data_IF_708347900393
#
_entry.id   IF_708347900393
#
_cell.length_a   1.000
_cell.length_b   1.000
_cell.length_c   1.000
_cell.angle_alpha   90.00
_cell.angle_beta   90.00
_cell.angle_gamma   90.00
#
_symmetry.space_group_name_H-M   'P 1'
#
loop_
_entity.id
_entity.type
_entity.pdbx_description
1 polymer ?
#
# COMPACT_ATOMS: atom_id res chain seq x y z
N UNK A 1 10.76 -0.54 -4.46
CA UNK A 1 10.61 -0.45 -3.29
C UNK A 1 9.25 -0.70 -2.91
N UNK A 2 8.20 -0.70 -4.14
CA UNK A 2 6.88 -1.05 -3.94
C UNK A 2 7.19 -3.42 -4.28
N UNK A 3 7.97 -3.00 -5.02
CA UNK A 3 8.00 -5.11 -4.75
C UNK A 3 8.59 -5.76 -3.59
N UNK A 4 9.53 -4.64 -3.13
CA UNK A 4 9.54 -5.47 -1.23
C UNK A 4 8.51 -5.07 -0.58
N UNK A 5 7.80 -3.78 -0.38
CA UNK A 5 6.84 -3.41 0.80
C UNK A 5 5.74 -4.95 -0.01
N UNK A 6 5.62 -4.91 -1.00
CA UNK A 6 4.28 -6.18 -1.82
C UNK A 6 4.74 -7.64 -0.83
N UNK A 7 6.41 -7.52 -1.03
CA UNK A 7 7.29 -9.06 -0.60
C UNK A 7 6.74 -8.87 0.97
N UNK A 8 6.67 -8.25 1.51
CA UNK A 8 6.35 -8.36 3.06
C UNK A 8 5.11 -7.78 3.65
N UNK A 9 4.31 -7.57 2.88
CA UNK A 9 2.85 -7.73 3.19
C UNK A 9 2.46 -9.24 2.45
N UNK A 10 2.35 -10.00 1.82
CA UNK A 10 2.45 -11.42 1.12
C UNK A 10 3.05 -12.32 1.84
N UNK A 11 3.98 -12.09 3.04
CA UNK A 11 4.68 -13.04 3.20
C UNK A 11 4.36 -12.72 4.67
N UNK A 12 3.36 -11.81 5.71
CA UNK A 12 2.60 -11.53 6.66
C UNK A 12 2.40 -12.39 6.88
N UNK A 13 2.37 -12.61 7.68
CA UNK A 13 1.53 -13.85 8.93
C UNK A 13 0.12 -14.10 9.05
N UNK A 14 -0.51 -12.98 9.28
CA UNK A 14 -1.38 -12.02 10.19
C UNK A 14 -2.43 -11.91 8.50
N UNK A 15 -1.32 -11.60 7.19
CA UNK A 15 -2.15 -11.07 5.59
C UNK A 15 -2.67 -12.38 5.31
N UNK A 16 -1.81 -13.38 5.53
CA UNK A 16 -2.12 -14.84 5.11
C UNK A 16 -3.53 -15.44 5.72
N UNK A 17 -3.48 -15.24 6.95
CA UNK A 17 -4.38 -15.89 7.99
C UNK A 17 -5.47 -15.60 8.08
N UNK A 18 -5.52 -13.77 7.61
CA UNK A 18 -6.37 -13.07 7.41
C UNK A 18 -7.40 -13.65 5.59
N UNK A 19 -6.82 -13.99 5.23
CA UNK A 19 -6.81 -14.51 3.47
C UNK A 19 -7.50 -15.72 3.71
N UNK A 20 -6.98 -16.44 4.59
CA UNK A 20 -7.45 -17.82 4.41
C UNK A 20 -8.89 -18.07 5.39
N UNK A 21 -9.07 -17.10 5.84
CA UNK A 21 -10.27 -16.77 7.09
C UNK A 21 -11.45 -16.15 6.33
N UNK A 22 -11.10 -15.78 5.21
CA UNK A 22 -11.59 -14.87 4.23
C UNK A 22 -12.17 -13.51 4.53
N UNK A 23 -11.53 -12.93 5.42
CA UNK A 23 -11.69 -11.66 6.05
C UNK A 23 -11.26 -10.70 4.61
N UNK A 24 -10.23 -10.73 4.21
CA UNK A 24 -9.73 -9.64 2.99
C UNK A 24 -10.11 -9.75 1.43
N UNK A 25 -11.22 -10.99 1.55
CA UNK A 25 -12.04 -10.90 -0.04
C UNK A 25 -13.33 -10.00 -0.30
N UNK A 26 -13.03 -9.19 -0.73
CA UNK A 26 -13.55 -8.46 -1.91
C UNK A 26 -13.31 -8.22 -2.89
N UNK A 27 -13.82 -8.56 -4.33
CA UNK A 27 -13.84 -8.36 -5.56
C UNK A 27 -12.12 -9.06 -6.13
N UNK A 28 -11.73 -10.19 -6.11
CA UNK A 28 -10.93 -10.50 -6.56
C UNK A 28 -9.68 -10.99 -5.86
N UNK A 29 -9.37 -12.11 -5.90
CA UNK A 29 -8.31 -12.94 -5.12
C UNK A 29 -6.66 -12.42 -5.01
N UNK A 30 -6.43 -11.35 -6.43
CA UNK A 30 -5.42 -10.86 -6.45
C UNK A 30 -5.27 -9.39 -6.23
N UNK A 31 -6.61 -8.84 -5.98
CA UNK A 31 -6.52 -7.40 -5.59
C UNK A 31 -5.73 -6.97 -4.29
N UNK A 32 -6.43 -7.75 -3.25
CA UNK A 32 -6.20 -7.59 -2.20
C UNK A 32 -5.04 -7.48 -1.50
N UNK A 33 -3.98 -8.14 -1.70
CA UNK A 33 -2.12 -7.62 -1.40
C UNK A 33 -1.80 -6.61 -2.33
N UNK A 34 -2.14 -6.00 -3.31
CA UNK A 34 -1.65 -4.93 -4.19
C UNK A 34 -2.03 -3.66 -3.40
N UNK A 35 -4.08 -4.06 -3.46
CA UNK A 35 -4.70 -2.71 -2.39
C UNK A 35 -3.66 -2.66 -0.83
N UNK A 36 -3.69 -3.64 -0.28
CA UNK A 36 -3.18 -3.49 0.84
C UNK A 36 -1.63 -3.25 1.10
N UNK A 37 -0.73 -3.07 -0.20
CA UNK A 37 0.50 -2.65 -0.49
C UNK A 37 0.64 -1.16 -0.39
N UNK A 38 -0.79 -1.05 -1.83
CA UNK A 38 -0.43 0.66 -1.79
C UNK A 38 -1.32 1.54 -0.44
N UNK A 39 -2.04 1.26 0.48
CA UNK A 39 -2.78 1.05 2.13
C UNK A 39 -1.33 1.43 2.48
N UNK A 40 -0.53 0.35 2.56
CA UNK A 40 1.09 0.25 3.18
C UNK A 40 1.68 1.77 3.11
N UNK A 41 1.89 1.46 1.86
CA UNK A 41 2.93 2.81 1.19
C UNK A 41 2.27 4.36 1.44
N UNK A 42 0.69 4.17 1.28
CA UNK A 42 -0.13 5.80 1.45
C UNK A 42 0.51 6.16 2.76
N UNK A 43 0.06 4.77 3.87
CA UNK A 43 0.15 5.14 5.24
C UNK A 43 1.93 5.45 5.67
N UNK A 44 3.06 4.68 5.54
CA UNK A 44 3.97 5.37 5.02
C UNK A 44 4.58 6.48 4.82
N UNK A 45 3.97 7.23 3.77
CA UNK A 45 4.18 8.19 2.95
C UNK A 45 3.51 9.39 3.89
N UNK A 46 2.52 9.24 4.27
CA UNK A 46 1.29 10.11 5.02
C UNK A 46 2.55 10.56 6.71
N UNK A 47 3.12 9.53 7.09
CA UNK A 47 3.74 9.54 8.54
C UNK A 47 4.82 9.65 8.49
N UNK A 48 5.85 10.21 7.17
CA UNK A 48 7.14 10.76 6.63
C UNK A 48 8.16 9.33 7.29
N UNK A 49 7.37 8.48 6.77
CA UNK A 49 8.68 7.33 7.46
C UNK A 49 9.74 6.75 6.49
N UNK A 50 9.52 7.32 5.33
CA UNK A 50 10.39 7.19 4.48
C UNK A 50 12.02 7.87 4.53
N UNK A 51 11.14 9.33 4.99
CA UNK A 51 12.64 10.45 5.81
C UNK A 51 13.22 10.24 6.68
N UNK A 52 12.03 9.39 8.08
CA UNK A 52 12.93 8.76 9.00
C UNK A 52 14.00 8.54 8.82
N UNK A 53 13.38 7.07 8.02
CA UNK A 53 14.42 5.72 8.09
C UNK A 53 15.86 6.27 7.16
N UNK A 54 16.02 7.13 6.49
CA UNK A 54 16.96 7.71 5.93
C UNK A 54 17.82 9.06 7.23
N UNK A 55 16.74 9.37 7.65
CA UNK A 55 17.46 10.05 9.01
C UNK A 55 18.14 9.26 10.29
N UNK A 56 17.84 8.57 10.46
CA UNK A 56 18.03 7.27 11.42
C UNK A 56 19.22 6.28 11.16
N UNK A 57 19.10 6.40 9.47
CA UNK A 57 20.40 4.87 8.73
C UNK A 57 20.16 3.97 9.40
N UNK A 58 18.72 3.66 9.18
CA UNK A 58 18.28 2.69 9.26
C UNK A 58 18.41 1.32 8.28
N UNK A 59 18.76 0.67 8.59
CA UNK A 59 19.36 -0.59 7.85
C UNK A 59 17.75 -1.24 7.40
N UNK A 60 17.80 -2.12 6.09
CA UNK A 60 17.16 -2.74 5.46
C UNK A 60 16.15 -3.84 6.37
N UNK A 61 16.95 -4.66 7.46
CA UNK A 61 16.54 -5.62 8.14
C UNK A 61 15.48 -4.54 9.47
N UNK A 62 16.23 -3.81 9.93
CA UNK A 62 15.51 -2.86 10.93
C UNK A 62 14.03 -2.51 10.29
N UNK A 63 14.22 -1.70 8.91
CA UNK A 63 13.21 -1.26 8.17
C UNK A 63 12.12 -2.15 7.95
N UNK A 64 12.44 -3.51 7.78
CA UNK A 64 11.22 -4.68 7.29
C UNK A 64 10.64 -5.11 8.58
N UNK A 65 11.49 -5.39 10.07
CA UNK A 65 10.65 -5.47 10.78
C UNK A 65 10.13 -4.49 11.62
N UNK A 66 10.05 -2.90 11.26
CA UNK A 66 9.43 -2.11 11.53
C UNK A 66 7.93 -1.84 11.01
N UNK A 67 8.06 -2.04 9.48
CA UNK A 67 6.99 -2.31 8.34
C UNK A 67 6.16 -3.69 8.99
N UNK A 68 6.81 -4.63 9.15
CA UNK A 68 6.02 -6.00 9.88
C UNK A 68 5.32 -5.87 11.11
N UNK A 69 6.60 -5.50 11.87
CA UNK A 69 6.04 -5.97 13.50
C UNK A 69 4.93 -4.73 13.66
N UNK A 70 5.05 -3.31 13.54
CA UNK A 70 4.27 -2.38 13.65
C UNK A 70 3.29 -1.99 12.82
N UNK A 71 3.74 -1.03 10.84
CA UNK A 71 3.22 -0.34 10.41
C UNK A 71 1.98 -1.67 9.85
N UNK A 72 2.38 -1.94 9.34
CA UNK A 72 1.39 -3.54 8.81
C UNK A 72 0.25 -4.48 9.58
N UNK A 73 0.95 -4.48 10.75
CA UNK A 73 0.02 -5.24 12.35
C UNK A 73 -0.85 -4.19 12.66
N UNK A 74 -0.30 -2.83 12.28
CA UNK A 74 -0.91 -1.55 12.74
C UNK A 74 -2.51 -1.32 11.68
N UNK A 75 -2.08 -1.42 10.44
CA UNK A 75 -2.74 -1.54 9.63
C UNK A 75 -4.05 -2.51 9.31
N UNK A 76 -3.61 -3.25 9.58
CA UNK A 76 -4.82 -4.99 9.53
C UNK A 76 -5.52 -4.79 10.69
N UNK A 77 -4.58 -5.02 12.18
CA UNK A 77 -5.51 -4.70 13.32
C UNK A 77 -6.97 -3.25 12.92
N UNK A 78 -6.49 -1.82 12.38
CA UNK A 78 -7.19 -0.56 12.29
C UNK A 78 -8.25 -1.39 10.89
N UNK A 79 -8.08 -2.08 10.19
CA UNK A 79 -9.21 -2.69 9.00
C UNK A 79 -9.88 -3.42 9.78
N UNK A 80 -9.23 -4.59 10.33
CA UNK A 80 -10.25 -5.56 11.25
C UNK A 80 -10.81 -4.88 12.27
N UNK A 81 -10.81 -3.56 12.76
CA UNK A 81 -11.93 -2.60 13.82
C UNK A 81 -12.85 -2.00 13.04
N UNK A 82 -12.36 -1.85 11.43
CA UNK A 82 -13.53 -0.88 11.12
C UNK A 82 -14.40 -2.36 10.71
N UNK A 83 -14.16 -2.99 10.40
CA UNK A 83 -14.70 -4.50 9.21
C UNK A 83 -15.55 -4.76 10.67
N UNK A 84 -15.51 -5.60 11.69
CA UNK A 84 -15.51 -5.88 12.81
C UNK A 84 -15.92 -5.56 13.79
N UNK A 85 -16.22 -4.21 13.47
CA UNK A 85 -16.21 -3.45 15.53
C UNK A 85 -16.99 -4.28 16.15
N UNK A 86 -17.56 -4.68 16.41
CA UNK A 86 -18.35 -5.82 16.75
C UNK A 86 -17.46 -6.73 17.94
N UNK A 87 -17.16 -7.88 17.09
CA UNK A 87 -15.60 -8.50 17.43
C UNK A 87 -14.92 -8.15 18.37
N UNK A 88 -14.28 -6.59 17.96
CA UNK A 88 -13.19 -6.18 18.60
C UNK A 88 -13.88 -5.76 20.05
N UNK A 89 -15.45 -4.90 19.90
CA UNK A 89 -15.49 -4.21 21.21
C UNK A 89 -15.51 -5.91 22.30
N UNK A 90 -16.06 -6.74 21.71
CA UNK A 90 -16.39 -7.96 22.85
C UNK A 90 -15.05 -8.86 23.47
N UNK A 91 -14.21 -8.88 22.20
CA UNK A 91 -12.80 -9.11 22.47
C UNK A 91 -12.21 -8.41 23.41
N UNK A 92 -12.20 -6.87 23.34
CA UNK A 92 -11.75 -5.83 24.82
C UNK A 92 -12.89 -6.44 26.28
N UNK A 93 -13.95 -6.18 25.89
CA UNK A 93 -14.49 -6.67 26.94
C UNK A 93 -14.43 -7.77 27.75
N UNK A 94 -14.52 -9.13 26.58
CA UNK A 94 -13.84 -10.62 28.02
C UNK A 94 -12.79 -9.84 28.00
N UNK A 95 -11.50 -9.60 27.52
CA UNK A 95 -10.13 -9.84 28.38
C UNK A 95 -9.97 -8.27 29.67
N UNK A 96 -11.32 -7.64 29.53
CA UNK A 96 -11.51 -6.33 31.22
C UNK A 96 -12.00 -7.47 32.03
N UNK A 97 -13.18 -7.98 31.63
CA UNK A 97 -14.00 -9.35 32.82
C UNK A 97 -13.17 -9.72 33.60
N UNK A 98 -12.54 -10.85 32.08
CA UNK A 98 -11.13 -11.91 32.85
C UNK A 98 -10.40 -11.25 34.40
N UNK A 99 -9.74 -9.47 33.97
CA UNK A 99 -9.18 -9.13 34.87
C UNK A 99 -9.70 -8.27 35.77
N UNK A 100 -11.05 -7.88 35.90
CA UNK A 100 -11.83 -7.49 37.13
C UNK A 100 -12.67 -7.74 38.08
N UNK A 101 -13.11 -9.36 37.08
CA UNK A 101 -14.17 -10.28 38.43
C UNK A 101 -13.73 -11.10 38.88
N UNK A 102 -14.27 -11.10 40.44
CA UNK A 102 -13.77 -12.16 41.37
C UNK A 102 -13.68 -13.39 41.21
N UNK A 103 -14.79 -13.44 39.99
CA UNK A 103 -14.95 -15.10 39.03
C UNK A 103 -13.76 -15.85 38.55
N UNK A 104 -12.79 -14.57 38.24
CA UNK A 104 -11.68 -15.24 37.60
C UNK A 104 -10.56 -14.86 38.45
N UNK A 105 -9.56 -15.78 38.66
CA UNK A 105 -7.98 -15.25 38.85
C UNK A 105 -6.80 -16.18 38.12
N UNK A 106 -5.94 -15.56 38.58
CA UNK A 106 -4.43 -15.54 37.52
C UNK A 106 -3.86 -17.30 37.98
N UNK A 107 -3.78 -18.37 36.97
CA UNK A 107 -2.85 -19.38 37.27
C UNK A 107 -1.84 -19.77 36.72
N UNK A 108 -0.57 -18.53 37.04
CA UNK A 108 0.49 -18.72 35.95
C UNK A 108 1.32 -19.70 37.14
N UNK A 109 2.08 -20.71 37.08
CA UNK A 109 2.86 -21.67 37.51
C UNK A 109 4.08 -21.10 37.80
N UNK A 110 3.84 -20.94 39.42
CA UNK A 110 5.15 -20.76 40.25
C UNK A 110 7.10 -20.97 39.35
N UNK A 111 7.23 -19.65 40.09
CA UNK A 111 8.96 -20.30 40.08
C UNK A 111 9.78 -18.76 39.80
N UNK A 112 9.62 -18.50 38.71
CA UNK A 112 10.72 -17.41 38.21
C UNK A 112 10.20 -16.14 37.95
N UNK A 113 9.93 -15.17 38.34
CA UNK A 113 9.73 -13.52 38.83
C UNK A 113 8.66 -12.91 38.14
N UNK A 114 7.50 -12.20 38.51
CA UNK A 114 6.64 -11.37 37.43
C UNK A 114 7.79 -10.76 36.97
N UNK A 115 7.65 -11.24 35.43
CA UNK A 115 8.24 -10.59 34.59
C UNK A 115 7.38 -9.45 33.73
N UNK A 116 7.62 -8.70 34.05
CA UNK A 116 6.44 -7.35 34.11
C UNK A 116 6.34 -7.24 32.82
N UNK A 117 6.86 -7.56 31.88
CA UNK A 117 6.99 -7.22 30.22
C UNK A 117 5.55 -8.88 29.59
N UNK A 118 5.36 -10.12 30.30
CA UNK A 118 4.73 -10.71 29.83
C UNK A 118 3.04 -10.11 29.10
N UNK A 119 3.28 -10.14 27.80
CA UNK A 119 1.87 -9.50 27.07
C UNK A 119 0.38 -10.12 27.91
N UNK A 120 -0.36 -8.96 27.32
CA UNK A 120 -1.66 -9.70 28.63
C UNK A 120 -2.48 -11.03 27.58
N UNK A 121 -2.25 -11.00 26.32
CA UNK A 121 -2.93 -12.01 25.84
C UNK A 121 -2.45 -13.77 26.26
N UNK A 122 -0.97 -13.46 26.66
CA UNK A 122 -0.34 -14.82 27.33
C UNK A 122 -0.37 -15.43 28.56
N UNK A 123 -1.03 -14.09 29.54
CA UNK A 123 -1.30 -14.75 30.78
C UNK A 123 -2.59 -15.65 30.78
N UNK A 124 -2.45 -16.42 31.80
CA UNK A 124 -3.15 -17.63 32.13
C UNK A 124 -4.09 -17.47 33.18
N UNK A 125 -5.84 -17.84 32.99
CA UNK A 125 -6.82 -17.37 33.50
C UNK A 125 -7.66 -18.81 34.16
N UNK A 126 -8.52 -18.95 34.93
CA UNK A 126 -9.47 -19.91 34.89
C UNK A 126 -10.27 -19.46 36.58
N UNK A 127 -10.70 -20.28 36.41
CA UNK A 127 -12.28 -20.39 37.87
C UNK A 127 -11.58 -19.54 38.95
N UNK A 128 -11.83 -18.73 39.80
CA UNK A 128 -11.14 -18.19 41.44
C UNK A 128 -11.71 -19.53 42.03
N UNK A 129 -12.35 -19.93 42.21
CA UNK A 129 -12.65 -21.42 42.89
C UNK A 129 -11.77 -22.43 42.43
N UNK A 130 -10.88 -22.92 41.39
CA UNK A 130 -10.01 -23.82 41.54
C UNK A 130 -9.03 -23.87 42.04
N UNK A 131 -8.43 -25.19 42.18
CA UNK A 131 -7.15 -25.33 43.03
C UNK A 131 -6.12 -24.85 42.34
N UNK A 132 -4.85 -24.22 42.40
CA UNK A 132 -3.58 -23.74 42.39
C UNK A 132 -3.31 -24.42 41.40
N UNK A 133 -2.64 -25.64 41.46
CA UNK A 133 -2.37 -26.88 40.70
C UNK A 133 -3.14 -27.05 39.39
N UNK A 134 -4.49 -26.98 39.35
CA UNK A 134 -5.14 -27.08 38.15
C UNK A 134 -4.17 -27.26 36.78
N UNK A 135 -4.44 -28.45 36.95
CA UNK A 135 -3.63 -28.97 34.86
C UNK A 135 -4.29 -28.33 33.85
N UNK A 136 -3.19 -27.91 32.55
CA UNK A 136 -3.57 -27.37 31.63
C UNK A 136 -3.91 -28.78 30.74
N UNK A 137 -4.91 -28.61 29.89
CA UNK A 137 -5.36 -29.65 29.12
C UNK A 137 -4.57 -29.07 27.48
N UNK A 138 -4.38 -29.82 27.13
CA UNK A 138 -4.38 -29.55 25.43
C UNK A 138 -4.90 -29.11 24.70
N UNK A 139 -4.54 -27.99 23.15
CA UNK A 139 -5.45 -27.49 23.00
C UNK A 139 -6.42 -28.08 22.50
N UNK A 140 -6.37 -29.40 21.48
CA UNK A 140 -7.45 -29.73 20.74
C UNK A 140 -8.60 -30.20 21.94
N UNK A 141 -8.37 -30.40 23.18
CA UNK A 141 -9.14 -31.20 24.15
C UNK A 141 -9.94 -30.21 24.23
N UNK A 142 -9.35 -28.78 24.59
CA UNK A 142 -10.06 -27.63 25.18
C UNK A 142 -11.06 -27.13 23.72
N UNK A 143 -10.54 -26.99 22.60
CA UNK A 143 -11.95 -26.64 21.48
C UNK A 143 -13.06 -27.37 21.55
N UNK A 144 -12.82 -28.89 21.34
CA UNK A 144 -13.66 -30.22 21.32
C UNK A 144 -14.93 -29.86 22.89
N UNK A 145 -14.22 -29.61 24.16
CA UNK A 145 -15.28 -29.27 24.87
C UNK A 145 -16.13 -28.30 24.84
N UNK A 146 -16.10 -26.93 24.16
CA UNK A 146 -16.51 -25.74 24.59
C UNK A 146 -17.65 -26.01 23.47
N UNK A 147 -17.62 -27.16 22.49
CA UNK A 147 -18.82 -27.47 21.60
C UNK A 147 -19.68 -28.09 22.17
N UNK A 148 -19.99 -28.38 23.37
CA UNK A 148 -20.70 -28.78 24.47
C UNK A 148 -22.04 -27.35 24.81
N UNK A 149 -21.31 -26.40 24.47
CA UNK A 149 -22.15 -25.01 25.01
C UNK A 149 -22.64 -24.63 23.50
N UNK A 150 -24.21 -24.50 24.07
CA UNK A 150 -24.95 -23.85 22.47
C UNK A 150 -24.29 -22.68 22.60
N UNK A 151 -24.27 -22.22 20.92
CA UNK A 151 -24.17 -20.75 20.56
C UNK A 151 -25.26 -19.70 20.84
N UNK A 152 -24.63 -18.71 21.52
CA UNK A 152 -25.87 -17.67 21.52
C UNK A 152 -26.51 -17.29 20.81
N UNK A 153 -27.76 -17.08 20.55
CA UNK A 153 -28.23 -16.33 19.73
C UNK A 153 -28.48 -14.90 19.34
N UNK A 154 -28.42 -14.07 18.06
CA UNK A 154 -27.88 -12.82 17.65
C UNK A 154 -29.76 -12.28 18.50
N UNK A 155 -29.31 -11.28 19.28
CA UNK A 155 -30.34 -10.15 19.55
C UNK A 155 -30.40 -9.40 18.64
N UNK A 156 -31.40 -9.43 17.85
CA UNK A 156 -31.98 -8.97 16.31
C UNK A 156 -32.04 -7.45 16.69
N UNK A 157 -32.73 -6.72 17.99
CA UNK A 157 -33.01 -5.09 18.39
C UNK A 157 -32.11 -4.73 16.82
N UNK A 158 -33.23 -3.79 16.16
CA UNK A 158 -32.76 -2.42 15.63
C UNK A 158 -32.15 -1.96 16.51
N UNK A 159 -30.71 -1.11 16.42
CA UNK A 159 -30.32 -0.26 17.03
C UNK A 159 -28.87 0.14 16.39
N UNK A 160 -29.55 1.94 16.58
CA UNK A 160 -29.55 3.32 15.81
C UNK A 160 -29.84 3.55 14.29
N UNK A 161 -29.82 4.25 13.61
CA UNK A 161 -29.67 4.84 12.06
C UNK A 161 -29.44 4.00 11.06
N UNK A 162 -28.65 3.14 11.16
CA UNK A 162 -27.79 2.27 10.18
C UNK A 162 -28.44 0.94 9.80
N UNK A 163 -29.28 0.30 10.88
CA UNK A 163 -30.15 -0.56 10.63
C UNK A 163 -29.36 -1.82 10.50
N UNK A 164 -28.34 -1.63 11.55
CA UNK A 164 -27.75 -2.76 11.64
C UNK A 164 -28.06 -3.99 12.90
N UNK A 165 -28.28 -5.06 13.00
CA UNK A 165 -28.43 -6.13 14.20
C UNK A 165 -27.20 -6.08 15.09
N UNK A 166 -27.14 -5.93 16.36
CA UNK A 166 -26.08 -5.91 17.01
C UNK A 166 -25.96 -7.06 18.23
N UNK A 167 -24.77 -8.06 18.07
CA UNK A 167 -24.74 -8.69 19.51
C UNK A 167 -25.18 -7.99 20.84
N UNK A 168 -26.31 -7.18 21.67
CA UNK A 168 -26.81 -7.19 22.54
C UNK A 168 -26.23 -7.98 23.67
N UNK A 169 -25.27 -8.12 24.37
CA UNK A 169 -24.92 -8.93 25.58
C UNK A 169 -24.73 -8.03 26.71
N UNK A 170 -25.17 -7.90 27.64
CA UNK A 170 -24.68 -7.80 29.32
C UNK A 170 -23.44 -8.01 29.50
N UNK A 171 -22.66 -7.30 30.31
CA UNK A 171 -21.34 -8.02 31.30
C UNK A 171 -21.32 -9.03 31.85
N UNK A 172 -22.85 -9.10 32.72
CA UNK A 172 -22.97 -10.45 33.91
C UNK A 172 -23.51 -11.46 32.61
N UNK A 173 -24.13 -11.22 31.41
CA UNK A 173 -24.33 -12.72 30.78
C UNK A 173 -23.06 -12.91 29.97
N UNK A 174 -21.99 -11.90 29.59
CA UNK A 174 -20.91 -11.91 29.22
C UNK A 174 -20.00 -12.97 30.02
N UNK A 175 -19.58 -12.54 31.46
CA UNK A 175 -19.59 -13.51 32.44
C UNK A 175 -19.74 -14.70 32.58
N UNK A 176 -20.91 -15.00 32.71
CA UNK A 176 -21.47 -16.38 32.89
C UNK A 176 -21.05 -16.98 31.82
N UNK A 177 -21.30 -17.03 30.64
CA UNK A 177 -19.95 -17.49 29.44
C UNK A 177 -19.25 -17.62 29.35
N UNK A 178 -18.16 -16.42 29.98
CA UNK A 178 -16.75 -16.90 29.87
C UNK A 178 -16.72 -18.25 31.24
N UNK A 179 -17.65 -17.92 32.83
CA UNK A 179 -17.56 -19.24 33.33
C UNK A 179 -17.95 -20.68 32.70
N UNK A 180 -19.28 -20.49 31.91
CA UNK A 180 -19.92 -21.55 31.52
C UNK A 180 -18.48 -21.89 30.56
N UNK A 181 -17.65 -21.35 29.44
CA UNK A 181 -16.81 -22.20 28.76
C UNK A 181 -15.94 -22.35 29.55
N UNK A 182 -15.25 -21.70 30.73
CA UNK A 182 -13.89 -22.32 31.88
C UNK A 182 -14.71 -23.66 32.70
N UNK A 183 -15.66 -23.78 32.73
CA UNK A 183 -16.41 -24.85 33.41
C UNK A 183 -16.57 -26.18 32.06
N UNK A 184 -16.86 -26.22 30.86
CA UNK A 184 -17.19 -27.01 30.55
C UNK A 184 -15.74 -27.70 29.79
N UNK A 185 -14.51 -26.63 29.60
CA UNK A 185 -13.43 -27.06 29.23
C UNK A 185 -12.32 -27.83 30.11
N UNK A 186 -12.84 -27.44 31.69
CA UNK A 186 -12.28 -27.33 33.16
C UNK A 186 -10.51 -27.60 33.14
N UNK A 187 -10.14 -26.74 32.63
CA UNK A 187 -9.06 -26.33 32.48
C UNK A 187 -8.43 -24.30 32.48
N UNK A 188 -7.68 -24.02 32.89
CA UNK A 188 -6.99 -22.19 32.91
C UNK A 188 -6.56 -22.39 31.52
N UNK A 189 -7.10 -21.29 30.69
CA UNK A 189 -6.34 -20.89 29.22
C UNK A 189 -5.57 -19.34 29.34
N UNK A 190 -4.72 -19.12 28.68
CA UNK A 190 -4.31 -17.90 28.17
C UNK A 190 -5.24 -16.85 27.49
N UNK A 191 -5.49 -15.41 27.19
CA UNK A 191 -6.51 -14.65 27.58
C UNK A 191 -6.93 -14.97 26.14
N UNK A 192 -5.32 -15.00 25.30
CA UNK A 192 -5.99 -15.49 24.02
C UNK A 192 -7.17 -16.34 23.05
N UNK A 193 -6.87 -17.79 24.04
CA UNK A 193 -7.36 -18.54 24.01
C UNK A 193 -8.91 -18.89 24.73
N UNK A 194 -8.63 -18.29 25.74
CA UNK A 194 -10.42 -18.07 25.93
C UNK A 194 -10.97 -17.13 25.97
N UNK A 195 -10.50 -16.00 25.05
CA UNK A 195 -11.06 -14.80 23.90
C UNK A 195 -11.97 -15.68 22.44
N UNK A 196 -10.76 -16.20 22.26
CA UNK A 196 -11.41 -17.48 20.76
C UNK A 196 -12.41 -18.33 21.35
N UNK A 197 -11.89 -19.07 22.43
CA UNK A 197 -13.74 -20.00 22.49
C UNK A 197 -14.78 -19.04 22.67
N UNK A 198 -14.53 -17.97 23.80
CA UNK A 198 -16.20 -17.21 24.20
C UNK A 198 -16.36 -16.87 22.97
N UNK A 199 -15.88 -16.20 22.03
CA UNK A 199 -16.29 -15.74 20.81
C UNK A 199 -16.94 -16.62 20.12
N UNK A 200 -16.46 -17.97 19.66
CA UNK A 200 -16.59 -18.77 19.44
C UNK A 200 -17.97 -19.63 19.39
N UNK A 201 -18.40 -19.49 20.65
CA UNK A 201 -20.06 -19.33 21.15
C UNK A 201 -20.96 -17.93 21.27
N UNK A 202 -20.29 -16.93 20.61
CA UNK A 202 -21.03 -15.84 19.74
C UNK A 202 -21.30 -15.91 18.32
N UNK A 203 -22.62 -15.23 17.60
CA UNK A 203 -22.56 -15.51 16.55
C UNK A 203 -22.24 -14.01 16.26
N UNK A 204 -20.42 -14.07 16.09
CA UNK A 204 -19.68 -12.94 15.61
C UNK A 204 -18.95 -13.35 15.30
N UNK A 205 -17.80 -13.15 14.13
CA UNK A 205 -16.70 -13.57 13.80
C UNK A 205 -15.47 -13.12 14.41
N UNK A 206 -14.60 -14.21 15.13
CA UNK A 206 -13.44 -14.59 15.26
C UNK A 206 -12.33 -13.78 14.71
N UNK A 207 -12.22 -12.64 15.42
CA UNK A 207 -10.97 -11.43 14.43
C UNK A 207 -9.53 -12.36 14.98
N UNK A 208 -9.34 -13.47 16.20
CA UNK A 208 -8.23 -13.85 16.30
C UNK A 208 -8.07 -15.47 15.92
N UNK A 209 -8.64 -16.16 15.19
CA UNK A 209 -8.20 -17.13 14.17
C UNK A 209 -7.37 -17.23 13.63
N UNK A 210 -6.55 -16.15 14.13
CA UNK A 210 -4.65 -16.33 13.17
C UNK A 210 -3.65 -16.76 14.61
N UNK A 211 -3.38 -17.85 14.70
CA UNK A 211 -2.04 -18.00 15.56
C UNK A 211 -1.10 -16.98 15.03
N UNK A 212 -0.88 -16.10 16.11
CA UNK A 212 0.77 -15.67 15.55
C UNK A 212 1.76 -16.44 16.44
N UNK A 213 1.66 -17.48 16.27
CA UNK A 213 2.59 -18.55 16.42
C UNK A 213 2.52 -19.60 15.35
N UNK A 214 3.33 -19.39 14.75
CA UNK A 214 3.63 -19.51 13.21
C UNK A 214 3.87 -21.23 13.68
N UNK A 215 3.25 -21.72 13.30
CA UNK A 215 3.70 -23.73 13.02
C UNK A 215 4.23 -23.58 11.44
N UNK A 216 5.57 -23.50 10.75
CA UNK A 216 6.34 -24.29 10.23
C UNK A 216 6.06 -25.21 9.54
N UNK A 217 4.49 -25.50 9.48
CA UNK A 217 4.17 -27.29 8.73
C UNK A 217 4.44 -26.64 7.25
N UNK A 218 5.37 -26.96 6.66
CA UNK A 218 5.62 -26.95 5.29
C UNK A 218 5.03 -28.10 4.48
N UNK A 219 3.76 -28.20 4.26
CA UNK A 219 2.74 -29.32 4.10
C UNK A 219 1.68 -29.07 3.17
N UNK A 220 1.36 -27.92 3.22
CA UNK A 220 0.17 -27.76 1.44
C UNK A 220 0.30 -26.53 0.92
N UNK A 221 0.98 -26.88 -0.20
CA UNK A 221 1.08 -26.00 -1.33
C UNK A 221 1.19 -24.09 -1.26
N UNK A 222 2.33 -23.90 -1.08
CA UNK A 222 2.93 -22.58 -0.62
C UNK A 222 2.45 -22.09 -2.66
N UNK A 223 1.16 -21.75 -2.50
CA UNK A 223 0.59 -20.87 -4.43
C UNK A 223 1.27 -19.67 -3.55
N UNK A 224 2.71 -19.44 -3.63
CA UNK A 224 3.14 -17.66 -3.55
C UNK A 224 2.67 -17.16 -5.07
N UNK A 225 1.71 -16.28 -5.08
CA UNK A 225 1.09 -15.30 -6.01
C UNK A 225 2.05 -14.53 -6.74
N UNK A 226 2.75 -14.77 -8.07
CA UNK A 226 3.74 -13.97 -8.54
C UNK A 226 3.33 -12.72 -8.34
N UNK A 227 4.45 -11.95 -7.99
CA UNK A 227 4.10 -10.44 -8.08
C UNK A 227 3.99 -9.33 -9.30
N UNK A 228 2.95 -9.22 -9.46
CA UNK A 228 2.29 -8.72 -10.55
C UNK A 228 3.63 -8.20 -11.42
N UNK A 229 3.40 -8.32 -12.78
CA UNK A 229 4.36 -8.13 -13.35
C UNK A 229 4.02 -6.66 -14.44
N UNK A 230 2.55 -6.33 -13.85
CA UNK A 230 2.33 -5.22 -14.47
C UNK A 230 2.55 -3.74 -13.94
N UNK A 231 2.74 -2.66 -14.69
CA UNK A 231 3.73 -1.44 -14.36
C UNK A 231 2.92 -1.10 -13.10
N UNK A 232 3.98 -0.98 -11.79
CA UNK A 232 3.68 -0.45 -10.22
C UNK A 232 3.84 0.84 -10.16
N UNK A 233 2.88 0.94 -9.23
CA UNK A 233 2.90 3.06 -9.16
C UNK A 233 3.94 3.51 -9.38
N UNK A 234 5.18 3.03 -8.33
CA UNK A 234 6.31 3.86 -8.32
C UNK A 234 7.06 4.18 -10.01
N UNK A 235 6.65 2.90 -10.77
CA UNK A 235 7.19 2.63 -12.15
C UNK A 235 6.37 3.82 -12.61
N UNK A 236 5.10 3.75 -12.77
CA UNK A 236 4.14 4.80 -13.59
C UNK A 236 4.60 6.15 -13.18
N UNK A 237 4.84 6.47 -11.79
CA UNK A 237 5.04 7.94 -11.27
C UNK A 237 6.63 8.41 -11.62
N UNK A 238 7.88 7.25 -11.84
CA UNK A 238 9.03 7.60 -12.58
C UNK A 238 9.38 8.02 -13.93
N UNK A 239 8.33 6.70 -14.63
CA UNK A 239 8.19 7.49 -16.39
C UNK A 239 7.50 8.87 -16.67
N UNK A 240 6.22 9.06 -15.35
CA UNK A 240 5.77 10.70 -15.65
C UNK A 240 6.33 11.68 -15.33
N UNK A 241 7.45 11.46 -14.38
CA UNK A 241 8.62 12.04 -14.26
C UNK A 241 9.84 12.40 -15.42
N UNK A 242 10.45 11.48 -15.84
CA UNK A 242 11.12 10.77 -17.24
C UNK A 242 10.04 11.58 -18.55
N UNK A 243 9.01 12.00 -18.42
CA UNK A 243 7.93 12.30 -19.45
C UNK A 243 8.25 13.53 -19.28
N UNK A 244 8.04 13.88 -18.19
CA UNK A 244 8.18 15.47 -17.80
C UNK A 244 9.29 15.98 -17.78
N UNK A 245 10.45 15.48 -17.64
CA UNK A 245 12.00 16.23 -17.60
C UNK A 245 12.15 16.15 -18.97
N UNK A 246 11.99 15.40 -20.13
CA UNK A 246 12.09 15.40 -21.39
C UNK A 246 11.13 16.48 -22.12
N UNK A 247 10.06 17.03 -21.46
CA UNK A 247 9.60 18.27 -21.99
C UNK A 247 10.56 19.47 -21.60
N UNK A 248 11.63 19.39 -20.37
CA UNK A 248 12.36 20.38 -20.01
C UNK A 248 13.46 20.76 -20.65
N UNK A 249 13.76 19.71 -21.97
CA UNK A 249 15.17 19.59 -22.39
C UNK A 249 14.97 20.72 -23.86
N UNK A 250 13.67 21.04 -24.18
CA UNK A 250 13.20 21.89 -25.44
C UNK A 250 13.98 23.39 -25.26
N UNK A 251 14.07 24.03 -24.24
CA UNK A 251 15.13 25.46 -23.96
C UNK A 251 16.40 25.14 -23.92
N UNK A 252 17.04 24.02 -23.59
CA UNK A 252 18.35 23.06 -24.36
C UNK A 252 18.60 22.86 -25.44
N UNK A 253 17.38 22.52 -26.36
CA UNK A 253 17.55 22.46 -27.51
C UNK A 253 17.68 23.36 -28.62
N UNK A 254 17.06 24.41 -27.69
CA UNK A 254 16.85 25.44 -28.45
C UNK A 254 18.03 26.85 -28.42
N UNK A 255 18.55 26.51 -26.94
CA UNK A 255 20.04 26.95 -26.91
C UNK A 255 21.27 26.43 -27.92
N UNK A 256 21.14 25.27 -27.70
CA UNK A 256 22.27 24.67 -28.49
C UNK A 256 22.16 24.69 -29.83
N UNK A 257 20.80 24.69 -30.39
CA UNK A 257 20.43 25.62 -31.92
C UNK A 257 20.66 26.76 -32.34
N UNK A 258 21.12 27.76 -31.61
CA UNK A 258 21.15 29.13 -31.76
C UNK A 258 22.42 29.09 -31.71
N UNK A 259 23.22 28.81 -30.74
CA UNK A 259 24.96 28.48 -30.76
C UNK A 259 25.55 27.68 -32.03
N UNK A 260 24.53 26.48 -32.65
CA UNK A 260 25.13 26.56 -34.19
C UNK A 260 25.13 27.39 -35.42
N UNK A 261 24.68 28.42 -34.86
CA UNK A 261 24.75 29.28 -35.65
C UNK A 261 25.75 30.73 -35.06
N UNK A 262 26.36 30.17 -34.09
CA UNK A 262 27.12 31.36 -33.41
C UNK A 262 26.23 32.82 -32.99
N UNK A 263 25.44 32.42 -32.17
CA UNK A 263 24.37 33.78 -32.06
C UNK A 263 23.79 34.53 -32.72
N UNK A 264 23.70 34.14 -34.18
CA UNK A 264 23.58 35.25 -35.19
C UNK A 264 21.94 35.09 -34.98
N UNK A 265 21.16 35.67 -34.75
CA UNK A 265 19.63 35.92 -34.91
C UNK A 265 19.04 36.04 -35.61
N UNK A 266 19.63 36.46 -37.23
CA UNK A 266 18.83 36.28 -38.41
C UNK A 266 18.69 35.03 -38.63
N UNK A 267 19.68 34.40 -38.56
CA UNK A 267 20.16 32.75 -38.97
C UNK A 267 19.35 31.98 -37.94
N UNK A 268 19.22 31.95 -36.59
CA UNK A 268 18.38 31.00 -36.05
C UNK A 268 17.11 31.39 -36.00
N UNK A 269 16.41 32.89 -36.76
CA UNK A 269 14.87 32.63 -36.61
C UNK A 269 14.44 32.02 -37.87
N UNK A 270 15.57 31.74 -38.84
CA UNK A 270 15.43 31.09 -39.98
C UNK A 270 15.42 29.33 -39.71
N UNK A 271 16.32 29.07 -39.03
CA UNK A 271 16.33 28.24 -38.55
C UNK A 271 14.94 27.55 -37.76
N UNK A 272 14.47 28.31 -37.04
CA UNK A 272 13.32 28.12 -36.59
C UNK A 272 12.47 27.93 -37.78
N UNK A 273 11.89 29.17 -38.82
CA UNK A 273 11.26 28.64 -39.65
C UNK A 273 11.62 27.65 -40.44
N UNK A 274 12.76 26.80 -40.38
CA UNK A 274 12.77 25.33 -40.92
C UNK A 274 12.55 24.46 -40.32
N UNK A 275 12.55 24.31 -38.74
CA UNK A 275 12.13 23.67 -37.66
C UNK A 275 10.69 23.40 -37.82
N UNK A 276 9.93 24.55 -37.79
CA UNK A 276 8.67 24.63 -37.86
C UNK A 276 8.11 23.92 -39.35
N UNK A 277 8.50 24.40 -40.36
CA UNK A 277 7.52 23.70 -41.43
C UNK A 277 7.80 22.45 -41.99
N UNK A 278 9.27 22.23 -41.30
CA UNK A 278 9.96 20.62 -41.60
C UNK A 278 9.18 19.21 -41.02
N UNK A 279 9.45 20.06 -39.45
CA UNK A 279 9.02 18.77 -38.84
C UNK A 279 7.75 18.97 -37.85
N UNK A 280 7.57 20.17 -37.20
CA UNK A 280 6.43 20.75 -36.37
C UNK A 280 4.92 20.91 -36.84
N UNK A 281 5.25 21.47 -37.96
CA UNK A 281 3.81 21.93 -38.76
C UNK A 281 3.15 20.46 -38.79
N UNK A 282 1.64 20.56 -39.07
CA UNK A 282 1.10 19.43 -39.71
C UNK A 282 0.62 19.30 -40.75
N UNK A 283 0.79 20.48 -41.58
CA UNK A 283 1.22 20.20 -43.31
C UNK A 283 2.69 19.69 -43.44
N UNK A 284 3.05 18.75 -44.25
CA UNK A 284 3.72 18.28 -44.75
C UNK A 284 4.38 19.39 -46.00
N UNK A 285 5.11 20.31 -45.66
CA UNK A 285 5.63 21.28 -46.82
C UNK A 285 7.31 20.82 -47.97
N UNK A 286 7.02 20.81 -48.88
CA UNK A 286 8.45 20.29 -49.53
C UNK A 286 9.90 21.31 -49.33
N UNK A 287 10.85 20.98 -49.43
CA UNK A 287 12.09 21.51 -48.93
C UNK A 287 12.16 22.83 -50.09
N UNK A 288 11.33 22.61 -51.10
CA UNK A 288 11.25 23.89 -52.30
C UNK A 288 10.21 25.24 -51.76
N UNK A 289 9.08 24.83 -51.15
CA UNK A 289 8.20 25.70 -50.55
C UNK A 289 8.71 26.12 -49.59
N UNK A 290 9.13 25.46 -48.18
CA UNK A 290 10.00 25.92 -46.99
C UNK A 290 11.35 26.67 -47.40
N UNK A 291 11.78 26.25 -48.59
CA UNK A 291 12.72 27.72 -49.16
C UNK A 291 12.22 29.47 -49.82
N UNK A 292 11.35 28.88 -50.81
CA UNK A 292 10.27 29.99 -50.67
C UNK A 292 9.80 30.73 -49.87
N UNK A 293 9.16 30.27 -49.03
CA UNK A 293 8.42 30.79 -47.26
C UNK A 293 9.28 31.60 -46.99
N UNK A 294 10.63 30.67 -46.27
CA UNK A 294 11.17 31.58 -45.38
C UNK A 294 12.86 32.89 -46.25
N UNK A 295 12.42 32.90 -47.72
CA UNK A 295 13.34 33.80 -48.62
C UNK A 295 14.78 33.03 -48.78
N UNK A 296 14.94 31.83 -48.48
CA UNK A 296 16.85 31.36 -48.65
C UNK A 296 16.28 30.33 -49.71
N UNK A 297 17.66 29.86 -50.12
CA UNK A 297 18.09 28.75 -51.27
C UNK A 297 17.59 27.52 -49.98
N UNK A 298 17.23 26.65 -51.44
CA UNK A 298 17.03 25.06 -51.03
C UNK A 298 18.29 24.39 -50.27
N UNK A 299 19.78 24.51 -50.79
CA UNK A 299 20.76 24.42 -50.09
C UNK A 299 21.36 24.73 -48.99
N UNK A 300 20.52 25.76 -48.55
CA UNK A 300 20.45 26.10 -47.00
C UNK A 300 19.36 25.80 -46.18
N UNK A 301 18.46 25.34 -46.75
CA UNK A 301 16.75 24.91 -46.10
C UNK A 301 17.67 23.29 -45.41
N UNK A 302 18.61 22.93 -46.68
CA UNK A 302 18.94 21.19 -46.47
C UNK A 302 20.15 21.40 -45.14
N UNK A 303 21.26 22.72 -45.44
CA UNK A 303 22.12 22.45 -44.35
C UNK A 303 21.31 23.13 -43.13
N UNK A 304 20.36 23.20 -42.90
CA UNK A 304 19.69 23.84 -41.48
C UNK A 304 18.59 22.37 -40.95
N UNK A 305 18.34 22.06 -41.99
CA UNK A 305 17.80 20.46 -41.52
C UNK A 305 18.68 19.49 -41.13
N UNK A 306 19.98 19.43 -41.49
CA UNK A 306 21.25 18.61 -41.07
C UNK A 306 21.68 18.67 -39.99
N UNK A 307 21.68 20.16 -39.08
CA UNK A 307 22.24 21.04 -38.27
C UNK A 307 20.95 20.07 -36.95
N UNK A 308 19.61 20.59 -36.86
CA UNK A 308 18.36 20.17 -36.39
C UNK A 308 18.87 18.65 -36.38
N UNK A 309 18.70 17.68 -37.17
CA UNK A 309 18.58 16.29 -37.05
C UNK A 309 20.11 16.20 -36.07
N UNK A 310 20.69 16.62 -35.93
CA UNK A 310 22.46 16.86 -35.41
C UNK A 310 21.90 16.75 -33.65
N UNK A 311 21.29 17.74 -33.82
CA UNK A 311 21.03 18.01 -32.42
C UNK A 311 19.73 16.85 -32.19
N UNK A 312 18.48 16.80 -32.91
CA UNK A 312 17.32 15.86 -32.37
C UNK A 312 18.20 14.43 -32.67
N UNK A 313 19.39 13.87 -32.51
CA UNK A 313 20.30 12.62 -32.63
C UNK A 313 20.69 12.83 -31.06
N UNK A 314 20.98 13.99 -30.51
CA UNK A 314 22.16 14.16 -29.54
C UNK A 314 20.58 14.12 -28.18
N UNK A 315 19.18 13.92 -28.15
CA UNK A 315 18.39 13.77 -27.44
C UNK A 315 18.74 11.77 -27.42
N UNK A 316 18.91 11.36 -26.25
CA UNK A 316 19.31 10.34 -25.94
C UNK A 316 18.19 9.64 -25.22
N UNK A 317 16.31 10.25 -26.15
CA UNK A 317 15.02 9.40 -25.04
C UNK A 317 15.45 8.25 -25.22
N UNK A 318 14.66 7.65 -24.35
CA UNK A 318 14.77 5.78 -23.93
C UNK A 318 13.47 5.36 -24.58
N UNK A 319 11.95 6.22 -23.98
CA UNK A 319 10.82 5.68 -24.57
C UNK A 319 10.20 6.77 -25.72
N UNK A 320 9.19 6.19 -26.36
CA UNK A 320 8.64 6.84 -27.21
C UNK A 320 7.65 7.91 -26.62
N UNK A 321 6.94 8.03 -25.25
CA UNK A 321 6.24 8.55 -24.97
C UNK A 321 7.15 9.90 -24.59
N UNK A 322 8.50 9.84 -24.09
CA UNK A 322 9.74 10.90 -23.84
C UNK A 322 9.40 11.95 -24.98
N UNK A 323 9.76 11.01 -26.20
CA UNK A 323 10.05 11.68 -27.34
C UNK A 323 8.87 12.44 -27.92
N UNK A 324 7.50 12.14 -27.65
CA UNK A 324 6.28 13.13 -28.09
C UNK A 324 5.76 14.31 -26.93
N UNK A 325 6.47 13.53 -25.52
CA UNK A 325 6.10 15.10 -24.36
C UNK A 325 7.18 15.84 -25.19
N UNK A 326 8.25 15.81 -25.36
CA UNK A 326 9.31 16.82 -26.11
C UNK A 326 8.86 17.03 -27.35
N UNK A 327 8.16 16.63 -28.37
CA UNK A 327 7.80 16.95 -29.57
C UNK A 327 6.43 18.18 -29.26
N UNK A 328 5.75 18.02 -28.46
CA UNK A 328 4.78 18.37 -28.00
C UNK A 328 5.14 20.18 -27.45
N UNK A 329 6.09 19.89 -26.32
CA UNK A 329 6.47 21.18 -25.80
C UNK A 329 7.43 22.00 -26.96
N UNK A 330 8.31 21.25 -27.78
CA UNK A 330 8.70 21.99 -28.37
C UNK A 330 7.78 22.68 -29.76
N UNK A 331 7.02 21.96 -30.22
CA UNK A 331 6.01 22.69 -31.19
C UNK A 331 5.27 23.79 -30.17
N UNK A 332 4.92 23.92 -29.12
CA UNK A 332 3.84 25.22 -28.44
C UNK A 332 5.24 26.22 -28.74
N UNK A 333 6.67 26.09 -28.12
CA UNK A 333 7.56 27.07 -27.71
C UNK A 333 8.35 27.42 -29.32
N UNK A 334 8.07 26.79 -30.13
CA UNK A 334 8.51 27.47 -31.32
C UNK A 334 7.42 28.06 -31.93
N UNK A 335 6.63 28.02 -31.98
CA UNK A 335 5.25 28.65 -32.60
C UNK A 335 5.17 30.03 -31.53
N UNK A 336 5.72 29.79 -30.56
CA UNK A 336 5.63 31.49 -29.76
C UNK A 336 6.59 32.24 -30.35
N UNK A 337 7.88 31.62 -30.57
CA UNK A 337 8.80 32.71 -31.04
C UNK A 337 9.11 32.82 -32.40
N UNK A 338 8.45 31.75 -33.42
CA UNK A 338 8.30 32.29 -34.90
C UNK A 338 7.10 33.51 -34.95
N UNK A 339 5.90 33.26 -34.17
CA UNK A 339 4.92 34.10 -33.98
C UNK A 339 5.55 35.65 -33.53
N UNK A 340 6.21 35.94 -32.39
CA UNK A 340 6.75 37.45 -31.93
C UNK A 340 8.20 37.70 -32.86
N UNK A 341 8.32 36.78 -33.93
CA UNK A 341 9.17 37.21 -34.67
C UNK A 341 8.74 38.09 -36.22
N UNK A 342 7.04 37.57 -36.07
CA UNK A 342 6.76 37.69 -37.15
C UNK A 342 6.02 39.66 -36.95
N UNK A 343 5.71 39.91 -35.55
CA UNK A 343 5.16 41.14 -35.14
C UNK A 343 6.77 42.24 -35.03
N UNK A 344 7.88 41.42 -34.69
CA UNK A 344 8.79 42.96 -35.10
C UNK A 344 9.65 43.19 -36.20
N UNK A 345 9.43 42.43 -37.16
CA UNK A 345 9.93 42.51 -38.71
C UNK A 345 8.30 43.61 -39.39
N UNK A 346 7.62 43.90 -38.59
CA UNK A 346 6.43 44.53 -38.87
C UNK A 346 6.44 46.22 -38.67
N UNK A 347 7.26 46.37 -37.35
CA UNK A 347 7.57 47.60 -36.90
C UNK A 347 9.20 48.15 -37.47
N UNK A 348 9.29 47.67 -38.29
CA UNK A 348 10.70 48.24 -38.90
C UNK A 348 10.71 48.77 -40.14
#
# INVERSE_FOLDING_TARGET
MWSELHRIVSHHPLVRASRSAGLLVEEGASSAYTDLTQELFVQLLSKNRFEHYLDTEMTDYEIECEIGQIELTNLLTAELRKRHPESYRLARRISTLIQSSSNFRRFDTSGTGDEPHRRLADRVYGLSEWADGKRRRDSHDVEQRVHIIPVRARDTRMVGCTGDSQVVISNSDLEDLIVSVLDAVDSPADVRTLRSLVMSRLPVMDIYLVPLDGDDNDGEGNHFEPVDKNENPEQGLLRRESENEAAGFVDHFLENLHDTVRGKLKQYNRILGVLWHCYLSPTQSTQLEVAAVLGVSDSLVSDYRRRIETELRALSFSQVEEARRFEGALRQRVRELVLAGEETEVAV
#
